data_IF_562960586714
#
_entry.id   IF_562960586714
#
_cell.length_a   1.000
_cell.length_b   1.000
_cell.length_c   1.000
_cell.angle_alpha   90.00
_cell.angle_beta   90.00
_cell.angle_gamma   90.00
#
_symmetry.space_group_name_H-M   'P 1'
#
loop_
_entity.id
_entity.type
_entity.pdbx_description
1 polymer ?
#
# COMPACT_ATOMS: atom_id res chain seq x y z
N UNK A 1 -10.17 22.62 -37.50
CA UNK A 1 -11.40 21.59 -37.10
C UNK A 1 -10.60 20.51 -35.72
N UNK A 2 -9.12 20.32 -35.62
CA UNK A 2 -8.33 19.14 -34.53
C UNK A 2 -8.08 19.85 -33.28
N UNK A 3 -8.02 21.64 -33.41
CA UNK A 3 -8.30 22.09 -32.40
C UNK A 3 -9.16 22.59 -32.21
N UNK A 4 -10.16 22.67 -32.20
CA UNK A 4 -11.71 23.35 -31.84
C UNK A 4 -12.42 21.56 -31.17
N UNK A 5 -11.89 20.97 -31.71
CA UNK A 5 -12.43 19.54 -30.91
C UNK A 5 -11.65 19.39 -29.47
N UNK A 6 -10.55 19.59 -29.42
CA UNK A 6 -10.28 19.49 -28.17
C UNK A 6 -10.25 20.65 -27.46
N UNK A 7 -10.54 21.61 -27.61
CA UNK A 7 -11.20 22.69 -27.01
C UNK A 7 -12.66 22.48 -26.17
N UNK A 8 -13.49 21.79 -27.30
CA UNK A 8 -14.72 21.21 -26.83
C UNK A 8 -14.51 20.46 -26.15
N UNK A 9 -13.64 19.21 -25.86
CA UNK A 9 -13.77 18.30 -25.10
C UNK A 9 -13.42 18.69 -23.52
N UNK A 10 -12.56 19.65 -23.87
CA UNK A 10 -12.15 20.28 -22.35
C UNK A 10 -12.86 21.07 -22.01
N UNK A 11 -13.38 21.83 -22.18
CA UNK A 11 -14.59 22.48 -21.92
C UNK A 11 -15.73 21.71 -21.47
N UNK A 12 -15.79 20.43 -22.16
CA UNK A 12 -16.97 19.32 -21.59
C UNK A 12 -16.60 19.06 -19.78
N UNK A 13 -15.52 18.58 -20.19
CA UNK A 13 -14.54 18.07 -18.96
C UNK A 13 -14.78 18.96 -18.07
N UNK A 14 -14.12 20.24 -18.12
CA UNK A 14 -14.32 21.36 -16.96
C UNK A 14 -15.83 21.33 -16.74
N UNK A 15 -16.65 21.61 -17.69
CA UNK A 15 -18.50 21.57 -16.95
C UNK A 15 -18.64 20.38 -16.22
N UNK A 16 -18.03 19.19 -16.86
CA UNK A 16 -18.49 17.88 -16.22
C UNK A 16 -18.03 17.94 -14.66
N UNK A 17 -16.59 18.46 -14.17
CA UNK A 17 -15.80 18.16 -13.45
C UNK A 17 -16.27 19.35 -12.28
N UNK A 18 -16.64 20.91 -13.30
CA UNK A 18 -17.07 21.68 -12.14
C UNK A 18 -18.96 21.38 -11.78
N UNK A 19 -19.76 20.63 -12.68
CA UNK A 19 -20.99 20.05 -11.82
C UNK A 19 -20.74 19.04 -10.74
N UNK A 20 -19.59 18.58 -11.08
CA UNK A 20 -19.26 17.09 -10.05
C UNK A 20 -18.57 17.99 -9.07
N UNK A 21 -17.94 18.99 -8.86
CA UNK A 21 -17.49 19.71 -7.71
C UNK A 21 -18.20 20.98 -6.46
N UNK A 22 -19.10 21.15 -7.54
CA UNK A 22 -20.47 22.04 -7.05
C UNK A 22 -21.21 21.14 -5.85
N UNK A 23 -21.32 19.32 -6.40
CA UNK A 23 -22.33 18.75 -5.76
C UNK A 23 -21.64 18.02 -4.67
N UNK A 24 -20.32 18.16 -4.11
CA UNK A 24 -19.99 17.10 -2.76
C UNK A 24 -19.87 18.10 -1.62
N UNK A 25 -21.15 18.70 -1.38
CA UNK A 25 -21.44 19.26 0.06
C UNK A 25 -23.33 19.52 0.19
N UNK A 26 -23.81 18.63 0.43
CA UNK A 26 -25.35 18.38 1.47
C UNK A 26 -26.20 18.56 0.29
N UNK A 27 -26.85 17.72 -0.51
CA UNK A 27 -27.64 17.96 -1.34
C UNK A 27 -28.47 16.74 -1.63
N UNK A 28 -29.50 16.76 -2.10
CA UNK A 28 -30.38 15.30 -2.67
C UNK A 28 -30.34 14.58 -3.80
N UNK A 29 -29.58 13.14 -3.41
CA UNK A 29 -29.32 12.64 -4.77
C UNK A 29 -30.35 12.16 -5.36
N UNK A 30 -30.03 12.40 -7.07
CA UNK A 30 -30.85 12.28 -7.71
C UNK A 30 -30.13 11.09 -9.10
N UNK A 31 -30.56 10.12 -9.63
CA UNK A 31 -30.48 9.93 -11.05
C UNK A 31 -30.38 10.48 -11.92
N UNK A 32 -28.95 10.22 -12.88
CA UNK A 32 -29.34 10.89 -14.18
C UNK A 32 -28.97 9.61 -15.28
N UNK A 33 -30.16 10.61 -16.25
CA UNK A 33 -29.99 8.77 -17.15
C UNK A 33 -29.06 9.65 -18.39
N UNK A 34 -29.62 10.75 -18.60
CA UNK A 34 -28.82 11.64 -19.94
C UNK A 34 -28.39 13.20 -19.95
N UNK A 35 -27.33 13.28 -20.61
CA UNK A 35 -27.02 14.62 -20.21
C UNK A 35 -26.58 15.63 -21.74
N UNK A 36 -27.44 16.25 -21.97
CA UNK A 36 -27.69 17.40 -22.92
C UNK A 36 -26.87 18.41 -22.74
N UNK A 37 -25.92 18.83 -24.26
CA UNK A 37 -24.95 20.18 -24.01
C UNK A 37 -24.99 20.37 -25.71
N UNK A 38 -25.99 22.12 -25.15
CA UNK A 38 -26.15 22.36 -26.77
C UNK A 38 -25.34 23.95 -26.71
N UNK A 39 -24.45 24.43 -27.02
CA UNK A 39 -23.75 25.20 -27.68
C UNK A 39 -24.28 25.76 -29.64
N UNK A 40 -24.97 26.96 -29.27
CA UNK A 40 -25.21 27.68 -30.30
C UNK A 40 -26.05 26.48 -31.28
N UNK A 41 -25.95 26.37 -32.38
CA UNK A 41 -26.13 25.20 -33.30
C UNK A 41 -26.26 23.73 -33.17
N UNK A 42 -24.64 23.50 -32.02
CA UNK A 42 -24.48 22.26 -32.07
C UNK A 42 -25.32 21.29 -30.48
N UNK A 43 -25.44 20.22 -31.08
CA UNK A 43 -26.00 19.55 -30.32
C UNK A 43 -25.18 18.01 -29.25
N UNK A 44 -25.00 18.08 -28.33
CA UNK A 44 -24.60 16.57 -27.71
C UNK A 44 -25.58 16.19 -26.95
N UNK A 45 -25.87 14.76 -27.37
CA UNK A 45 -26.45 14.38 -26.39
C UNK A 45 -25.60 12.79 -25.83
N UNK A 46 -25.68 12.89 -24.95
CA UNK A 46 -25.34 11.45 -24.47
C UNK A 46 -25.81 11.15 -23.07
N UNK A 47 -26.38 9.40 -22.97
CA UNK A 47 -26.66 8.54 -21.87
C UNK A 47 -25.43 8.02 -20.65
N UNK A 48 -25.47 8.51 -19.83
CA UNK A 48 -24.68 8.70 -18.23
C UNK A 48 -25.24 8.05 -17.37
N UNK A 49 -25.16 6.88 -16.87
CA UNK A 49 -25.99 5.83 -15.78
C UNK A 49 -24.86 6.88 -14.43
N UNK A 50 -25.48 7.97 -13.41
CA UNK A 50 -25.02 8.09 -12.65
C UNK A 50 -25.97 8.79 -11.38
N UNK A 51 -25.57 9.30 -10.39
CA UNK A 51 -25.95 10.05 -9.65
C UNK A 51 -25.61 11.26 -9.15
N UNK A 52 -26.46 12.57 -9.02
CA UNK A 52 -25.62 13.68 -8.74
C UNK A 52 -26.65 14.26 -7.75
N UNK A 53 -25.84 15.07 -6.75
CA UNK A 53 -26.41 16.03 -5.52
C UNK A 53 -26.58 16.66 -5.70
N UNK A 54 -28.06 17.42 -5.87
CA UNK A 54 -28.68 18.55 -5.95
C UNK A 54 -28.84 19.85 -4.64
N UNK A 55 -27.82 19.99 -4.62
CA UNK A 55 -28.19 21.74 -2.88
C UNK A 55 -29.22 22.33 -3.07
N UNK A 56 -30.00 22.48 -2.46
CA UNK A 56 -31.18 23.79 -2.13
C UNK A 56 -31.07 25.23 -2.39
N UNK A 57 -29.35 25.04 -2.17
CA UNK A 57 -29.03 26.64 -1.89
C UNK A 57 -28.81 27.09 -3.35
N UNK A 58 -28.96 26.25 -4.39
CA UNK A 58 -28.60 26.80 -5.36
C UNK A 58 -29.88 28.21 -6.08
N UNK A 59 -28.90 29.44 -6.73
CA UNK A 59 -30.25 30.65 -6.56
C UNK A 59 -31.37 29.87 -8.05
N UNK A 60 -32.20 29.34 -7.67
CA UNK A 60 -32.75 29.04 -8.74
C UNK A 60 -34.27 30.42 -9.39
N UNK A 61 -34.06 30.86 -10.94
CA UNK A 61 -34.81 31.11 -11.14
C UNK A 61 -36.36 30.75 -10.83
N UNK A 62 -37.30 31.27 -10.70
CA UNK A 62 -39.04 31.23 -10.86
C UNK A 62 -39.30 30.05 -11.62
N UNK A 63 -38.26 29.20 -12.38
CA UNK A 63 -38.96 28.60 -13.41
C UNK A 63 -37.71 27.32 -13.42
N UNK A 64 -37.20 26.98 -12.37
CA UNK A 64 -36.10 25.79 -11.59
C UNK A 64 -35.23 25.95 -12.32
N UNK A 65 -34.50 27.27 -12.91
CA UNK A 65 -33.29 26.91 -14.11
C UNK A 65 -32.02 27.57 -12.98
N UNK A 66 -30.90 27.17 -13.07
CA UNK A 66 -29.47 27.35 -12.54
C UNK A 66 -28.54 28.24 -13.54
N UNK A 67 -28.70 29.34 -13.17
CA UNK A 67 -27.26 30.00 -13.98
C UNK A 67 -25.79 29.83 -13.37
N UNK A 68 -25.07 29.11 -14.09
CA UNK A 68 -24.06 29.10 -14.31
C UNK A 68 -23.05 30.50 -14.98
N UNK A 69 -22.51 31.15 -14.32
CA UNK A 69 -21.93 32.61 -15.28
C UNK A 69 -23.66 33.30 -15.37
N UNK A 70 -22.71 34.30 -15.74
CA UNK A 70 -24.12 35.63 -16.31
C UNK A 70 -24.77 35.10 -17.46
N UNK A 71 -24.62 33.91 -18.26
CA UNK A 71 -25.46 33.61 -19.19
C UNK A 71 -25.42 32.52 -19.67
N UNK A 72 -25.26 31.36 -18.95
CA UNK A 72 -25.56 29.93 -19.16
C UNK A 72 -26.36 29.46 -18.31
N UNK A 73 -27.39 28.72 -18.57
CA UNK A 73 -28.41 27.95 -18.09
C UNK A 73 -28.64 26.55 -17.96
N UNK A 74 -28.52 25.93 -16.65
CA UNK A 74 -28.53 24.72 -16.52
C UNK A 74 -29.85 23.86 -16.12
N UNK A 75 -30.58 23.24 -16.60
CA UNK A 75 -31.87 23.13 -16.20
C UNK A 75 -31.53 21.26 -16.11
N UNK A 76 -32.32 20.81 -14.91
CA UNK A 76 -32.84 19.40 -14.27
C UNK A 76 -34.47 19.48 -14.82
N UNK A 77 -34.68 17.85 -15.10
CA UNK A 77 -36.13 17.34 -15.38
C UNK A 77 -35.87 16.25 -15.94
N UNK A 78 -36.59 15.22 -15.11
CA UNK A 78 -36.53 13.85 -15.30
C UNK A 78 -35.73 13.04 -15.91
N UNK A 79 -34.79 13.38 -15.46
CA UNK A 79 -32.77 12.47 -15.01
C UNK A 79 -32.16 12.93 -15.95
N UNK A 80 -32.94 13.69 -16.45
CA UNK A 80 -31.99 14.62 -17.79
C UNK A 80 -31.56 15.88 -17.82
N UNK A 81 -30.07 15.98 -17.74
CA UNK A 81 -29.77 17.62 -17.68
C UNK A 81 -29.31 18.17 -18.89
N UNK A 82 -29.68 19.50 -18.88
CA UNK A 82 -30.11 20.43 -20.17
C UNK A 82 -28.77 21.11 -19.50
N UNK A 83 -27.64 21.76 -20.86
CA UNK A 83 -27.04 23.04 -20.53
C UNK A 83 -27.21 23.43 -21.87
N UNK A 84 -27.21 24.54 -21.47
CA UNK A 84 -26.97 26.02 -22.99
C UNK A 84 -26.20 27.01 -22.33
N UNK A 85 -25.24 26.93 -23.18
CA UNK A 85 -23.86 27.73 -23.34
C UNK A 85 -23.84 28.53 -24.20
N UNK A 86 -23.71 30.23 -23.89
CA UNK A 86 -23.39 31.01 -24.84
C UNK A 86 -22.39 31.13 -25.41
N UNK A 87 -22.61 31.36 -26.79
CA UNK A 87 -21.72 30.62 -27.97
C UNK A 87 -20.13 32.16 -28.08
N UNK A 88 -21.12 33.28 -27.65
CA UNK A 88 -19.87 34.50 -27.23
C UNK A 88 -18.61 33.97 -26.13
N UNK A 89 -19.51 33.71 -25.12
CA UNK A 89 -18.35 33.30 -23.86
C UNK A 89 -17.65 31.96 -24.47
N UNK A 90 -17.83 31.15 -25.39
CA UNK A 90 -16.75 30.16 -25.46
C UNK A 90 -16.23 30.88 -26.61
N UNK A 91 -16.43 31.52 -27.63
CA UNK A 91 -15.46 32.31 -28.18
C UNK A 91 -14.55 32.98 -27.45
N UNK A 92 -14.63 33.89 -26.51
CA UNK A 92 -13.84 34.46 -25.54
C UNK A 92 -13.04 33.86 -24.70
N UNK A 93 -13.41 32.52 -24.06
CA UNK A 93 -12.89 31.69 -23.53
C UNK A 93 -11.71 31.23 -24.58
N UNK A 94 -12.34 30.15 -25.61
CA UNK A 94 -11.68 29.88 -26.92
C UNK A 94 -10.47 31.06 -27.17
N UNK A 95 -10.39 32.37 -27.44
CA UNK A 95 -9.23 33.16 -27.57
C UNK A 95 -8.13 33.47 -26.32
N UNK A 96 -8.94 33.35 -24.86
CA UNK A 96 -8.32 33.25 -23.96
C UNK A 96 -7.19 31.75 -23.87
N UNK A 97 -7.78 30.83 -24.21
CA UNK A 97 -6.86 29.27 -24.24
C UNK A 97 -6.13 29.58 -25.71
N UNK A 98 -6.24 29.96 -26.54
CA UNK A 98 -5.56 30.29 -27.69
C UNK A 98 -3.96 31.37 -27.29
N UNK A 99 -4.49 32.22 -26.59
CA UNK A 99 -3.21 33.50 -26.04
C UNK A 99 -2.53 32.10 -24.66
N UNK A 100 -2.93 31.54 -23.70
CA UNK A 100 -2.16 30.91 -23.18
C UNK A 100 -1.55 29.47 -23.95
N UNK A 101 -2.44 29.20 -25.12
CA UNK A 101 -1.24 27.84 -25.78
C UNK A 101 -0.23 28.75 -26.35
N UNK A 102 -0.24 30.12 -26.94
CA UNK A 102 0.56 30.69 -27.69
C UNK A 102 1.96 30.96 -26.22
N UNK A 103 1.54 31.59 -25.64
CA UNK A 103 2.50 31.57 -24.61
C UNK A 103 3.12 30.10 -23.41
N UNK A 104 2.62 29.76 -23.52
CA UNK A 104 3.34 28.06 -23.69
C UNK A 104 4.03 27.52 -24.54
N UNK A 105 3.67 27.46 -25.47
CA UNK A 105 4.90 27.03 -26.84
C UNK A 105 5.82 28.18 -26.81
N UNK A 106 5.80 29.56 -26.65
CA UNK A 106 7.19 30.69 -26.32
C UNK A 106 7.44 30.16 -25.22
N UNK A 107 7.90 29.91 -23.96
CA UNK A 107 8.03 29.38 -22.62
C UNK A 107 8.34 27.82 -23.21
N UNK A 108 7.88 27.04 -24.02
CA UNK A 108 8.26 25.78 -24.14
C UNK A 108 9.76 26.31 -25.27
N UNK A 109 9.44 27.11 -25.98
CA UNK A 109 10.27 27.07 -27.04
C UNK A 109 11.79 27.90 -26.40
N UNK A 110 11.70 28.81 -25.45
CA UNK A 110 12.29 29.40 -24.31
C UNK A 110 12.90 28.60 -24.01
N UNK A 111 12.82 27.38 -23.34
CA UNK A 111 13.48 26.74 -22.13
C UNK A 111 14.04 25.50 -23.22
N UNK A 112 13.72 25.33 -24.27
CA UNK A 112 14.37 24.56 -24.96
C UNK A 112 15.66 25.12 -25.40
N UNK A 113 15.59 26.79 -25.92
CA UNK A 113 16.42 27.28 -26.40
C UNK A 113 17.56 27.18 -25.27
N UNK A 114 17.22 27.33 -24.07
CA UNK A 114 18.08 27.91 -22.66
C UNK A 114 18.67 26.60 -22.68
N UNK A 115 17.56 25.68 -22.46
CA UNK A 115 18.52 24.19 -22.85
C UNK A 115 19.44 23.83 -23.99
N UNK A 116 19.16 24.47 -25.01
CA UNK A 116 20.34 24.14 -26.09
C UNK A 116 21.67 24.66 -25.62
N UNK A 117 21.36 25.66 -25.11
CA UNK A 117 22.37 27.09 -24.53
C UNK A 117 23.03 26.07 -23.61
N UNK A 118 22.94 26.13 -22.86
CA UNK A 118 23.20 25.30 -21.17
C UNK A 118 23.61 24.40 -21.88
N UNK A 119 23.42 23.22 -22.56
CA UNK A 119 23.65 22.24 -23.32
C UNK A 119 25.48 22.48 -23.87
N UNK A 120 25.18 23.41 -25.20
CA UNK A 120 26.36 23.46 -25.54
C UNK A 120 27.13 24.21 -24.86
N UNK A 121 26.98 25.13 -23.72
CA UNK A 121 28.24 25.94 -22.84
C UNK A 121 28.94 24.53 -21.79
N UNK A 122 27.88 24.02 -21.60
CA UNK A 122 27.83 22.69 -20.92
C UNK A 122 29.13 21.84 -21.81
N UNK A 123 29.33 21.78 -22.89
CA UNK A 123 29.98 20.82 -23.56
C UNK A 123 31.42 21.46 -23.48
N UNK A 124 30.93 22.85 -24.15
CA UNK A 124 32.38 23.42 -24.53
C UNK A 124 33.29 23.84 -23.19
N UNK A 125 32.45 23.91 -22.13
CA UNK A 125 33.04 24.17 -20.53
C UNK A 125 33.45 22.59 -19.97
N UNK A 126 33.10 21.60 -20.23
CA UNK A 126 33.55 20.16 -19.67
C UNK A 126 34.67 19.50 -20.59
N UNK A 127 34.44 19.89 -22.10
CA UNK A 127 35.15 19.10 -22.96
C UNK A 127 36.54 19.07 -22.60
N UNK A 128 37.12 19.76 -21.86
CA UNK A 128 38.72 20.06 -21.70
C UNK A 128 38.87 19.73 -20.13
N UNK A 129 37.69 19.08 -19.18
CA UNK A 129 37.74 18.25 -17.79
C UNK A 129 38.52 17.02 -18.21
N UNK A 130 39.84 17.06 -17.39
CA UNK A 130 40.42 15.78 -17.41
C UNK A 130 40.39 15.48 -15.29
N UNK A 131 40.38 14.28 -15.48
CA UNK A 131 40.05 13.82 -13.73
C UNK A 131 41.13 12.99 -14.30
N UNK A 132 41.93 12.98 -13.12
CA UNK A 132 43.26 12.00 -12.76
C UNK A 132 43.81 11.81 -14.75
N UNK A 133 43.83 12.58 -15.36
CA UNK A 133 44.55 11.93 -17.12
C UNK A 133 43.19 11.51 -17.50
N UNK A 134 42.26 11.35 -17.36
CA UNK A 134 40.89 10.79 -18.00
C UNK A 134 40.13 12.02 -18.44
N UNK A 135 40.21 12.32 -20.19
CA UNK A 135 38.63 13.15 -20.12
C UNK A 135 37.36 12.50 -20.31
N UNK A 136 36.64 13.42 -19.83
CA UNK A 136 34.67 13.10 -19.04
C UNK A 136 34.03 12.77 -21.06
N UNK A 137 33.54 11.56 -20.59
CA UNK A 137 32.19 11.62 -22.26
C UNK A 137 31.22 11.67 -21.77
N UNK A 138 30.45 11.42 -22.45
CA UNK A 138 28.92 11.74 -22.15
C UNK A 138 28.33 10.02 -20.99
N UNK A 139 28.91 9.13 -21.24
CA UNK A 139 28.69 7.94 -20.83
C UNK A 139 29.75 8.22 -19.36
N UNK A 140 30.42 9.01 -18.79
CA UNK A 140 30.65 9.18 -17.65
C UNK A 140 30.01 10.36 -17.05
N UNK A 141 29.17 11.06 -17.55
CA UNK A 141 28.46 11.86 -16.98
C UNK A 141 27.05 11.04 -16.62
N UNK A 142 26.40 10.35 -17.50
CA UNK A 142 25.59 9.40 -17.33
C UNK A 142 26.07 8.12 -15.93
N UNK A 143 27.16 7.70 -15.79
CA UNK A 143 27.44 7.25 -14.89
C UNK A 143 27.51 8.21 -13.66
N UNK A 144 28.19 9.67 -13.26
CA UNK A 144 27.86 10.38 -12.51
C UNK A 144 26.79 10.56 -11.83
N UNK A 145 25.48 10.83 -12.90
CA UNK A 145 23.90 11.11 -12.52
C UNK A 145 23.46 9.32 -11.97
N UNK A 146 23.98 8.72 -12.63
CA UNK A 146 23.78 7.61 -11.37
C UNK A 146 24.49 7.10 -10.03
N UNK A 147 25.42 7.61 -10.09
CA UNK A 147 26.10 7.51 -8.76
C UNK A 147 25.46 8.73 -7.58
N UNK A 148 25.27 10.02 -8.17
CA UNK A 148 24.44 11.13 -7.33
C UNK A 148 22.83 10.35 -6.46
N UNK A 149 22.79 9.52 -7.63
CA UNK A 149 21.35 8.81 -7.15
C UNK A 149 21.74 7.39 -5.75
N UNK A 150 23.07 7.57 -5.36
CA UNK A 150 23.29 6.59 -4.43
C UNK A 150 24.55 7.24 -3.51
N UNK A 151 23.82 7.13 -1.67
CA UNK A 151 24.14 7.48 -0.73
C UNK A 151 24.58 6.32 0.22
N UNK A 152 25.52 6.96 0.23
CA UNK A 152 26.08 6.20 1.76
C UNK A 152 25.83 6.58 2.89
N UNK A 153 25.50 6.12 3.98
CA UNK A 153 25.52 6.95 5.41
C UNK A 153 26.51 7.22 5.76
N UNK A 154 26.66 9.02 6.46
CA UNK A 154 27.68 9.03 7.10
C UNK A 154 28.21 8.74 8.22
N UNK A 155 27.76 7.94 9.03
CA UNK A 155 27.63 7.42 10.29
C UNK A 155 27.78 8.33 11.41
N UNK A 156 27.46 9.50 10.94
CA UNK A 156 27.09 10.51 11.76
C UNK A 156 25.56 10.82 12.77
N UNK A 157 25.08 10.49 13.42
CA UNK A 157 23.42 10.28 13.55
C UNK A 157 22.74 11.47 14.09
N UNK A 158 21.87 11.89 13.54
CA UNK A 158 21.07 13.18 14.13
C UNK A 158 19.97 12.63 14.44
N UNK A 159 19.41 13.50 15.49
CA UNK A 159 17.80 13.08 15.93
C UNK A 159 16.45 14.40 15.45
N UNK A 160 15.52 14.28 14.64
CA UNK A 160 14.58 14.89 14.13
C UNK A 160 13.07 14.89 14.68
N UNK A 161 12.67 15.45 15.81
CA UNK A 161 10.98 15.25 15.80
C UNK A 161 10.36 15.85 15.16
N UNK A 162 9.05 15.55 14.67
CA UNK A 162 7.70 15.89 13.94
C UNK A 162 6.86 15.76 14.91
N UNK A 163 5.64 16.36 14.45
CA UNK A 163 4.35 16.40 15.37
C UNK A 163 3.99 15.10 15.28
N UNK A 164 3.54 14.39 15.88
CA UNK A 164 2.77 12.92 15.84
C UNK A 164 1.35 13.12 14.64
N UNK A 165 1.49 12.26 13.67
CA UNK A 165 0.36 12.38 13.13
C UNK A 165 -1.09 11.59 13.43
N UNK A 166 -2.07 12.11 13.32
CA UNK A 166 -3.03 11.73 13.63
C UNK A 166 -3.93 10.77 12.93
N UNK A 167 -4.80 9.95 13.52
CA UNK A 167 -6.17 9.70 12.41
C UNK A 167 -5.42 8.63 11.04
N UNK A 168 -4.67 7.68 11.46
CA UNK A 168 -4.26 6.66 10.89
C UNK A 168 -4.38 5.02 11.56
N UNK A 169 -4.81 4.28 10.53
CA UNK A 169 -4.80 2.53 11.33
C UNK A 169 -3.85 1.79 10.88
N UNK A 170 -2.90 1.98 9.57
CA UNK A 170 -2.18 1.43 9.17
C UNK A 170 -1.01 2.11 9.46
N UNK A 171 0.61 1.31 9.45
CA UNK A 171 1.68 1.44 8.98
C UNK A 171 1.85 0.76 8.03
N UNK A 172 2.66 1.21 7.16
CA UNK A 172 3.62 0.63 6.04
C UNK A 172 5.28 1.41 6.03
N UNK A 173 5.54 0.18 6.05
CA UNK A 173 7.87 0.45 6.15
C UNK A 173 7.94 0.09 5.18
N UNK A 174 8.89 0.37 4.78
CA UNK A 174 10.16 -0.33 3.33
C UNK A 174 11.22 0.70 2.98
N UNK A 175 11.97 0.05 2.48
CA UNK A 175 13.62 0.05 1.97
C UNK A 175 14.60 0.54 3.42
N UNK A 176 14.92 -0.99 3.71
CA UNK A 176 15.56 -0.69 4.91
C UNK A 176 15.21 0.15 6.25
N UNK A 177 14.17 0.91 7.06
CA UNK A 177 14.01 1.51 7.64
C UNK A 177 13.15 0.97 8.76
N UNK A 178 14.01 1.02 9.94
CA UNK A 178 13.33 0.51 11.12
C UNK A 178 12.40 1.24 12.04
N UNK A 179 11.00 1.04 12.09
CA UNK A 179 9.93 1.47 12.94
C UNK A 179 9.89 0.66 14.26
N UNK A 180 9.77 1.63 14.64
CA UNK A 180 9.86 1.12 16.75
C UNK A 180 8.21 2.23 17.44
N UNK A 181 6.79 1.05 17.33
CA UNK A 181 6.38 1.66 18.40
C UNK A 181 6.34 1.44 20.01
N UNK A 182 6.38 2.09 20.67
CA UNK A 182 6.52 1.81 22.10
C UNK A 182 5.54 2.49 23.08
N UNK A 183 4.92 1.86 24.19
CA UNK A 183 3.71 1.74 25.04
C UNK A 183 3.42 3.06 25.42
N UNK A 184 4.29 3.97 25.30
CA UNK A 184 4.38 5.72 25.68
C UNK A 184 3.76 6.53 24.83
N UNK A 185 2.65 6.88 25.52
CA UNK A 185 1.79 8.48 24.62
C UNK A 185 2.51 9.41 24.62
N UNK A 186 2.88 9.81 23.39
CA UNK A 186 3.81 11.22 23.31
C UNK A 186 2.59 12.15 21.59
N UNK A 187 3.13 13.19 21.93
CA UNK A 187 2.84 13.98 20.99
C UNK A 187 4.05 14.51 19.74
N UNK A 188 5.09 12.98 19.70
CA UNK A 188 5.63 13.53 18.84
C UNK A 188 6.45 12.31 17.92
N UNK A 189 6.88 12.14 16.46
CA UNK A 189 7.52 11.40 16.03
C UNK A 189 8.76 11.64 16.38
N UNK A 190 9.78 10.74 16.54
CA UNK A 190 10.87 10.97 16.50
C UNK A 190 11.88 9.78 15.43
N UNK A 191 12.66 10.63 14.84
CA UNK A 191 13.53 9.96 13.93
C UNK A 191 15.10 10.39 13.59
N UNK A 192 15.59 9.20 14.34
CA UNK A 192 17.46 8.97 14.18
C UNK A 192 17.83 8.69 12.61
N UNK A 193 18.82 9.19 12.62
CA UNK A 193 18.97 8.61 10.93
C UNK A 193 20.62 9.61 10.93
N UNK A 194 21.48 9.31 9.71
CA UNK A 194 22.11 9.41 9.30
C UNK A 194 22.53 11.16 9.10
N UNK A 195 23.00 12.35 9.78
CA UNK A 195 22.96 13.24 8.94
C UNK A 195 22.54 13.68 7.54
N UNK A 196 23.19 13.25 6.45
CA UNK A 196 23.31 13.05 5.11
C UNK A 196 21.55 12.44 4.12
N UNK A 197 21.29 11.51 5.13
CA UNK A 197 20.09 10.75 4.97
C UNK A 197 19.34 11.08 4.95
N UNK A 198 19.18 12.26 6.56
CA UNK A 198 17.95 12.54 7.30
C UNK A 198 16.69 13.31 6.01
N UNK A 199 17.43 14.49 5.20
CA UNK A 199 16.55 14.71 3.92
C UNK A 199 15.71 13.77 3.56
N UNK A 200 15.91 13.10 2.89
CA UNK A 200 15.30 11.82 2.60
C UNK A 200 14.70 10.98 2.98
N UNK A 201 14.71 10.89 4.55
CA UNK A 201 13.63 10.16 5.15
C UNK A 201 11.81 10.56 5.23
N UNK A 202 11.03 9.70 4.39
CA UNK A 202 9.68 10.50 4.43
C UNK A 202 8.92 9.55 5.51
N UNK A 203 7.77 10.29 6.21
CA UNK A 203 7.29 10.10 7.56
C UNK A 203 5.93 10.58 6.76
N UNK A 204 5.23 10.27 6.29
CA UNK A 204 3.59 10.95 5.75
C UNK A 204 2.69 10.27 5.94
N UNK A 205 1.35 10.88 6.23
CA UNK A 205 0.05 9.90 5.82
C UNK A 205 -0.62 10.22 4.40
N UNK A 206 -0.69 8.73 3.92
CA UNK A 206 -1.47 8.40 2.68
C UNK A 206 -2.61 7.72 2.82
N UNK A 207 -4.15 8.69 2.74
CA UNK A 207 -5.25 7.65 3.52
C UNK A 207 -5.36 7.60 5.24
N UNK A 208 -5.63 6.20 5.50
CA UNK A 208 -5.79 5.86 6.33
C UNK A 208 -4.40 5.11 7.13
N UNK A 209 -3.78 5.26 5.57
CA UNK A 209 -1.83 4.60 6.62
C UNK A 209 -0.39 5.76 6.96
N UNK A 210 0.61 5.61 7.63
CA UNK A 210 1.27 5.76 8.08
C UNK A 210 2.44 5.43 7.30
N UNK A 211 3.00 6.26 5.74
CA UNK A 211 4.05 5.42 5.25
C UNK A 211 5.42 5.72 6.00
N UNK A 212 6.27 5.09 5.87
CA UNK A 212 7.45 5.38 6.46
C UNK A 212 8.62 4.96 5.41
N UNK A 213 9.07 5.30 4.93
CA UNK A 213 10.54 5.10 3.71
C UNK A 213 11.37 5.81 3.47
N UNK A 214 12.09 5.91 2.22
CA UNK A 214 13.22 6.70 1.75
C UNK A 214 12.28 7.28 0.57
N UNK A 215 12.60 8.39 -0.12
CA UNK A 215 12.28 9.27 -1.20
C UNK A 215 12.50 8.46 -2.18
N UNK A 216 11.81 8.45 -3.04
CA UNK A 216 11.69 7.48 -4.70
C UNK A 216 12.82 7.46 -5.42
N UNK A 217 12.93 9.29 -5.29
CA UNK A 217 14.23 9.69 -6.48
C UNK A 217 15.20 8.92 -5.90
N UNK A 218 15.56 8.22 -4.56
CA UNK A 218 16.77 7.60 -4.08
C UNK A 218 17.08 6.37 -4.58
N UNK A 219 17.77 6.04 -5.75
CA UNK A 219 17.78 4.53 -6.05
C UNK A 219 18.33 3.17 -5.15
N UNK A 220 19.38 3.93 -4.72
CA UNK A 220 20.11 2.83 -3.52
C UNK A 220 20.71 3.85 -2.31
N UNK A 221 20.40 3.47 -1.27
CA UNK A 221 21.49 3.74 -0.11
C UNK A 221 22.21 2.40 0.58
N UNK A 222 23.99 2.63 0.68
CA UNK A 222 24.61 2.08 1.79
C UNK A 222 24.82 2.41 2.83
N UNK A 223 24.87 1.21 3.76
CA UNK A 223 25.34 1.68 4.99
C UNK A 223 23.75 2.30 6.03
N UNK A 224 22.74 2.35 5.62
CA UNK A 224 21.31 3.02 5.76
C UNK A 224 21.12 2.58 7.37
N UNK A 225 21.29 3.75 8.21
CA UNK A 225 20.91 3.30 9.70
C UNK A 225 19.80 4.87 9.88
N UNK A 226 18.29 4.09 9.93
CA UNK A 226 17.55 5.00 9.77
C UNK A 226 16.36 3.95 10.70
N UNK A 227 16.08 4.88 12.36
CA UNK A 227 14.88 4.45 13.00
C UNK A 227 13.87 5.97 13.98
N UNK A 228 12.39 4.82 12.60
CA UNK A 228 11.58 5.84 13.32
C UNK A 228 10.78 5.79 14.62
N UNK A 229 10.76 6.25 15.80
CA UNK A 229 10.01 5.86 16.96
C UNK A 229 8.84 6.75 16.92
N UNK A 230 7.56 5.95 16.63
CA UNK A 230 6.24 6.09 17.15
C UNK A 230 5.47 6.44 18.20
N UNK A 231 5.03 7.10 18.89
CA UNK A 231 4.12 7.48 19.89
C UNK A 231 3.05 5.84 19.57
N UNK A 232 2.31 5.56 20.78
CA UNK A 232 1.82 4.81 20.85
C UNK A 232 -0.18 5.05 19.99
N UNK A 233 -0.20 3.95 19.05
CA UNK A 233 -1.53 4.35 18.25
C UNK A 233 -2.73 3.07 18.75
N UNK A 234 -3.51 3.35 19.43
CA UNK A 234 -4.22 2.21 19.91
C UNK A 234 -5.52 1.98 18.67
N UNK A 235 -5.14 2.66 17.62
CA UNK A 235 -6.57 2.08 16.35
C UNK A 235 -5.72 1.29 15.22
N UNK A 236 -4.77 0.98 15.52
CA UNK A 236 -3.66 -0.04 14.39
C UNK A 236 -4.57 -1.67 14.26
N UNK A 237 -4.76 -1.38 13.21
CA UNK A 237 -5.11 -2.73 12.50
C UNK A 237 -4.64 -3.26 11.22
N UNK A 238 -3.54 -2.22 10.74
CA UNK A 238 -3.13 -3.02 9.53
C UNK A 238 -1.51 -2.86 9.85
N UNK A 239 -0.21 -3.62 9.69
CA UNK A 239 0.86 -3.29 9.39
C UNK A 239 1.27 -4.00 8.16
N UNK A 240 2.52 -3.28 7.55
CA UNK A 240 2.61 -3.53 6.40
C UNK A 240 4.71 -3.18 6.43
N UNK A 241 5.37 -4.69 5.43
CA UNK A 241 6.80 -3.89 5.74
C UNK A 241 7.41 -4.38 4.29
N UNK A 242 8.07 -4.15 3.92
CA UNK A 242 8.58 -4.62 2.54
C UNK A 242 10.57 -4.17 2.17
N UNK A 243 10.95 -4.66 1.56
CA UNK A 243 12.29 -4.26 0.85
C UNK A 243 13.22 -4.17 2.50
N UNK A 244 13.63 -5.08 3.40
CA UNK A 244 14.45 -5.19 4.43
C UNK A 244 13.90 -4.40 5.79
N UNK A 245 12.64 -3.45 5.46
CA UNK A 245 12.40 -2.97 6.87
C UNK A 245 12.19 -3.57 7.37
N UNK A 246 11.60 -2.81 8.87
CA UNK A 246 11.45 -3.80 10.33
C UNK A 246 10.35 -2.99 11.02
N UNK A 247 9.25 -3.47 11.37
CA UNK A 247 8.34 -2.65 11.99
C UNK A 247 8.04 -3.23 13.74
N UNK A 248 8.61 -2.76 14.93
CA UNK A 248 8.27 -3.34 16.12
C UNK A 248 8.04 -3.01 17.19
N UNK A 249 6.30 -3.66 17.44
CA UNK A 249 5.65 -3.10 18.10
C UNK A 249 5.57 -3.41 19.77
N UNK A 250 6.26 -2.68 20.92
CA UNK A 250 6.25 -2.46 22.07
C UNK A 250 5.06 -2.51 22.78
N UNK A 251 3.69 -1.97 22.23
CA UNK A 251 2.76 -1.94 22.94
C UNK A 251 1.62 -3.32 22.59
N UNK A 252 0.72 -3.37 23.84
CA UNK A 252 -0.54 -4.05 22.87
C UNK A 252 -1.15 -3.43 22.19
N UNK A 253 -1.60 -4.32 21.09
CA UNK A 253 -2.50 -4.30 19.80
C UNK A 253 -3.70 -4.80 20.73
N UNK A 254 -5.21 -3.82 20.26
CA UNK A 254 -6.11 -4.36 20.89
C UNK A 254 -7.25 -3.92 20.12
N UNK A 255 -8.28 -4.08 19.59
CA UNK A 255 -9.51 -4.17 18.39
C UNK A 255 -9.80 -5.50 17.85
N UNK A 256 -10.48 -5.16 16.61
CA UNK A 256 -11.67 -6.12 16.39
C UNK A 256 -10.69 -6.78 15.30
N UNK A 257 -9.62 -6.41 14.37
CA UNK A 257 -8.72 -6.77 13.46
C UNK A 257 -7.24 -6.51 13.21
N UNK A 258 -6.37 -7.38 13.20
CA UNK A 258 -5.15 -7.11 12.97
C UNK A 258 -4.66 -7.52 11.73
N UNK A 259 -4.51 -7.18 10.73
CA UNK A 259 -3.07 -7.83 9.63
C UNK A 259 -1.75 -7.66 9.53
N UNK A 260 -0.98 -8.16 9.48
CA UNK A 260 0.21 -8.49 9.47
C UNK A 260 0.74 -8.76 8.08
N UNK A 261 1.23 -7.94 6.89
CA UNK A 261 1.78 -8.42 5.90
C UNK A 261 3.56 -7.90 5.76
N UNK A 262 4.60 -8.71 5.87
CA UNK A 262 5.65 -9.05 5.26
C UNK A 262 6.78 -9.58 4.33
N UNK A 263 7.03 -8.84 2.99
CA UNK A 263 7.65 -9.00 2.08
C UNK A 263 9.01 -8.67 2.02
N UNK A 264 10.06 -9.40 0.97
CA UNK A 264 11.41 -8.73 0.55
C UNK A 264 12.15 -8.67 2.01
N UNK A 265 12.02 -9.74 2.75
CA UNK A 265 13.46 -9.95 3.44
C UNK A 265 12.52 -8.83 4.55
N UNK A 266 11.51 -8.07 4.84
CA UNK A 266 10.71 -7.92 5.72
C UNK A 266 10.35 -8.67 7.24
N UNK A 267 10.46 -7.41 8.39
CA UNK A 267 10.58 -7.77 9.20
C UNK A 267 9.06 -7.34 10.17
N UNK A 268 8.13 -8.16 10.86
CA UNK A 268 7.41 -7.25 11.92
C UNK A 268 7.40 -8.16 13.35
N UNK A 269 7.60 -7.69 14.15
CA UNK A 269 7.63 -8.16 15.65
C UNK A 269 6.49 -7.55 16.43
N UNK A 270 5.38 -7.87 16.93
CA UNK A 270 4.32 -7.69 17.44
C UNK A 270 4.92 -8.06 19.26
N UNK A 271 4.58 -7.13 20.53
CA UNK A 271 5.04 -7.92 21.58
C UNK A 271 3.52 -8.87 22.10
N UNK A 272 2.41 -7.95 21.77
CA UNK A 272 0.95 -8.61 22.20
C UNK A 272 0.07 -7.95 21.12
N UNK A 273 -0.88 -9.15 20.39
CA UNK A 273 -2.26 -8.48 20.14
C UNK A 273 -3.49 -9.45 20.92
N UNK A 274 -4.50 -8.74 21.15
CA UNK A 274 -5.45 -9.01 21.63
C UNK A 274 -7.08 -8.27 20.59
N UNK A 275 -7.29 -9.35 19.74
CA UNK A 275 -8.40 -9.26 18.50
C UNK A 275 -9.26 -10.23 18.41
N UNK A 276 -10.59 -9.80 17.28
CA UNK A 276 -11.11 -11.02 17.37
C UNK A 276 -10.82 -12.04 15.84
N UNK A 277 -9.73 -11.33 15.11
CA UNK A 277 -9.77 -12.01 13.78
C UNK A 277 -8.20 -11.47 13.64
N UNK A 278 -7.29 -12.36 13.59
CA UNK A 278 -6.02 -11.93 12.98
C UNK A 278 -5.53 -12.41 12.03
N UNK A 279 -4.53 -12.20 11.15
CA UNK A 279 -3.78 -12.28 9.70
C UNK A 279 -2.65 -12.00 9.26
N UNK A 280 -1.41 -13.55 9.38
CA UNK A 280 -0.35 -12.67 9.36
C UNK A 280 0.48 -13.67 8.02
N UNK A 281 0.69 -13.07 7.05
CA UNK A 281 0.80 -12.85 5.63
C UNK A 281 3.00 -12.61 5.48
N UNK A 282 3.50 -13.61 5.01
CA UNK A 282 5.06 -13.06 5.06
C UNK A 282 5.31 -14.30 3.88
N UNK A 283 5.85 -13.59 3.39
CA UNK A 283 6.74 -13.92 2.15
C UNK A 283 8.45 -13.42 1.26
N UNK A 284 9.05 -14.29 0.71
CA UNK A 284 10.23 -13.82 -0.12
C UNK A 284 11.17 -13.12 1.37
N UNK A 285 11.35 -14.37 1.67
CA UNK A 285 12.29 -14.63 3.18
C UNK A 285 12.12 -13.49 3.68
N UNK A 286 10.82 -13.25 4.70
CA UNK A 286 10.44 -12.01 5.54
C UNK A 286 10.34 -13.42 6.58
N UNK A 287 10.11 -12.22 7.56
CA UNK A 287 9.77 -12.51 9.20
C UNK A 287 8.59 -12.16 9.67
N UNK A 288 7.96 -12.74 10.14
CA UNK A 288 6.55 -12.13 11.53
C UNK A 288 6.59 -13.34 12.70
N UNK A 289 6.69 -12.26 13.79
CA UNK A 289 6.73 -12.95 15.35
C UNK A 289 6.15 -12.01 16.23
N UNK A 290 5.73 -13.30 17.38
CA UNK A 290 4.62 -11.80 18.16
C UNK A 290 4.00 -13.19 19.33
N UNK A 291 3.14 -12.65 19.98
CA UNK A 291 1.79 -13.07 20.94
C UNK A 291 0.61 -12.19 20.30
N UNK A 292 -0.34 -13.56 19.91
CA UNK A 292 -1.26 -13.67 19.79
C UNK A 292 -2.31 -13.86 20.42
N UNK A 293 -4.17 -13.27 20.99
CA UNK A 293 -5.16 -14.07 21.13
C UNK A 293 -5.92 -13.47 20.30
N UNK A 294 -6.59 -14.30 19.70
CA UNK A 294 -8.00 -13.65 19.02
C UNK A 294 -8.78 -14.81 18.73
N UNK A 295 -10.14 -14.79 18.67
CA UNK A 295 -11.31 -15.89 18.01
C UNK A 295 -10.66 -16.72 16.56
N UNK A 296 -9.80 -16.18 15.77
CA UNK A 296 -10.00 -16.41 14.21
C UNK A 296 -8.18 -16.33 14.03
N UNK A 297 -7.50 -17.15 13.81
CA UNK A 297 -5.82 -16.84 13.12
C UNK A 297 -6.05 -17.58 12.02
N UNK A 298 -5.56 -16.37 10.96
CA UNK A 298 -4.89 -17.09 9.77
C UNK A 298 -3.49 -16.42 9.43
N UNK A 299 -2.72 -17.73 9.02
CA UNK A 299 -1.26 -17.74 9.11
C UNK A 299 -0.68 -18.21 7.85
N UNK A 300 -0.32 -17.43 6.88
CA UNK A 300 0.44 -17.83 5.74
C UNK A 300 1.90 -17.51 5.97
N UNK A 301 2.04 -18.29 4.82
CA UNK A 301 3.73 -18.41 4.94
C UNK A 301 4.55 -19.00 3.19
N UNK A 302 5.10 -18.20 2.45
CA UNK A 302 5.33 -18.79 0.87
C UNK A 302 7.08 -18.23 1.18
N UNK A 303 7.63 -18.64 -0.17
CA UNK A 303 9.04 -18.15 -0.65
C UNK A 303 10.32 -17.98 0.64
N UNK A 304 10.69 -19.16 1.26
CA UNK A 304 11.61 -19.18 2.70
C UNK A 304 11.09 -18.44 3.00
N UNK A 305 9.86 -17.71 3.71
CA UNK A 305 9.43 -16.98 4.83
C UNK A 305 9.50 -17.18 6.16
N UNK A 306 9.52 -17.07 7.47
CA UNK A 306 9.78 -17.38 8.56
C UNK A 306 8.51 -16.94 9.56
N UNK A 307 7.57 -17.79 10.04
CA UNK A 307 6.86 -17.06 11.14
C UNK A 307 6.93 -17.71 12.50
N UNK A 308 6.84 -17.20 13.66
CA UNK A 308 7.06 -17.44 15.20
C UNK A 308 6.05 -17.02 15.64
N UNK A 309 4.59 -17.54 16.04
CA UNK A 309 3.70 -16.64 16.68
C UNK A 309 3.48 -17.91 17.95
N UNK A 310 3.30 -16.95 19.19
CA UNK A 310 2.47 -17.80 20.24
C UNK A 310 0.93 -17.19 20.34
N UNK A 311 0.21 -18.29 20.03
CA UNK A 311 -0.99 -18.02 19.83
C UNK A 311 -2.04 -18.70 21.16
N UNK A 312 -3.31 -17.83 21.37
CA UNK A 312 -4.58 -18.36 22.09
C UNK A 312 -5.25 -18.25 21.47
N UNK A 313 -6.38 -18.73 20.40
CA UNK A 313 -7.08 -18.93 19.67
C UNK A 313 -8.44 -20.02 19.91
N UNK A 314 -9.26 -19.61 19.47
CA UNK A 314 -10.58 -20.55 19.07
C UNK A 314 -10.19 -21.32 18.11
N UNK A 315 -10.24 -20.98 16.83
CA UNK A 315 -9.61 -21.42 15.09
C UNK A 315 -8.09 -20.95 14.89
N UNK A 316 -7.36 -21.48 14.27
CA UNK A 316 -5.82 -21.21 13.57
C UNK A 316 -6.13 -22.38 12.48
N UNK A 317 -6.12 -21.62 11.41
CA UNK A 317 -5.88 -21.99 9.80
C UNK A 317 -4.15 -22.01 9.63
N UNK A 318 -3.21 -22.37 8.86
CA UNK A 318 -2.06 -22.42 8.90
C UNK A 318 -1.11 -22.99 7.36
N UNK A 319 -1.09 -22.51 6.40
CA UNK A 319 -0.63 -22.62 5.39
C UNK A 319 0.69 -22.49 4.74
N UNK A 320 1.49 -23.30 4.24
CA UNK A 320 3.09 -23.06 4.38
C UNK A 320 3.48 -23.87 3.46
N UNK A 321 3.94 -22.98 2.03
CA UNK A 321 4.40 -23.25 0.52
C UNK A 321 5.98 -23.12 0.41
N UNK A 322 6.56 -23.79 -0.91
CA UNK A 322 7.77 -23.09 -1.47
C UNK A 322 8.93 -23.13 -0.37
N UNK A 323 9.27 -23.66 0.40
CA UNK A 323 10.26 -23.86 1.47
C UNK A 323 10.14 -22.95 2.84
N UNK A 324 8.58 -22.56 3.33
CA UNK A 324 8.81 -21.39 4.04
C UNK A 324 8.30 -22.23 5.17
N UNK A 325 8.66 -21.47 6.72
CA UNK A 325 8.46 -21.82 7.77
C UNK A 325 7.70 -21.47 8.34
N UNK A 326 6.47 -22.08 9.13
CA UNK A 326 5.60 -21.66 10.31
C UNK A 326 6.14 -22.02 11.65
N UNK A 327 6.01 -21.59 12.89
CA UNK A 327 6.38 -22.08 14.34
C UNK A 327 5.20 -21.46 15.08
N UNK A 328 4.05 -22.42 15.52
CA UNK A 328 3.06 -22.41 16.67
C UNK A 328 3.37 -22.76 17.96
N UNK A 329 2.79 -21.80 18.59
CA UNK A 329 3.03 -22.47 20.54
C UNK A 329 2.02 -21.88 20.64
N UNK A 330 1.39 -22.48 21.74
CA UNK A 330 0.19 -22.02 22.81
C UNK A 330 -1.02 -22.88 22.71
N UNK A 331 -1.78 -22.41 22.61
CA UNK A 331 -3.43 -23.01 22.76
C UNK A 331 -4.43 -22.97 21.41
N UNK A 332 -5.17 -23.55 21.59
CA UNK A 332 -6.37 -23.56 19.91
C UNK A 332 -7.26 -24.77 20.31
N UNK A 333 -8.73 -24.71 20.37
CA UNK A 333 -9.38 -25.51 19.84
C UNK A 333 -9.69 -26.37 18.63
N UNK A 334 -9.44 -25.41 17.66
CA UNK A 334 -9.07 -25.86 16.21
C UNK A 334 -8.05 -25.58 15.34
N UNK A 335 -7.46 -26.39 14.75
CA UNK A 335 -6.47 -26.18 13.71
C UNK A 335 -6.33 -27.17 12.70
N UNK A 336 -6.22 -26.37 11.49
CA UNK A 336 -6.29 -26.03 10.36
C UNK A 336 -4.52 -26.23 9.41
N UNK A 337 -4.36 -27.13 9.08
CA UNK A 337 -2.63 -26.83 8.70
C UNK A 337 -2.23 -28.15 7.56
N UNK A 338 -1.88 -26.95 6.52
CA UNK A 338 -1.68 -27.43 5.09
C UNK A 338 0.12 -26.64 4.40
N UNK A 339 0.72 -28.00 4.15
CA UNK A 339 2.00 -28.07 3.81
C UNK A 339 2.56 -28.58 2.64
N UNK A 340 3.20 -27.99 1.87
CA UNK A 340 3.51 -28.18 0.29
C UNK A 340 4.82 -28.19 0.25
N UNK A 341 5.66 -28.31 -1.05
CA UNK A 341 6.73 -27.65 -1.70
C UNK A 341 7.58 -27.56 -0.80
N UNK A 342 7.86 -28.66 0.20
CA UNK A 342 9.15 -28.54 1.23
C UNK A 342 9.18 -27.90 2.38
N UNK A 343 8.11 -26.65 2.77
CA UNK A 343 7.69 -26.10 4.02
C UNK A 343 7.54 -26.87 4.99
N UNK A 344 8.04 -26.16 6.13
CA UNK A 344 7.24 -26.82 7.37
C UNK A 344 6.40 -26.22 8.11
N UNK A 345 5.54 -26.99 8.81
CA UNK A 345 4.75 -26.17 9.85
C UNK A 345 5.14 -26.85 11.02
N UNK A 346 5.51 -26.42 12.24
CA UNK A 346 6.06 -27.04 13.31
C UNK A 346 5.06 -26.30 14.77
N UNK A 347 3.80 -27.08 14.96
CA UNK A 347 2.49 -27.19 15.80
C UNK A 347 2.76 -27.94 16.83
N UNK A 348 3.92 -28.74 17.55
CA UNK A 348 4.06 -29.73 18.38
C UNK A 348 4.18 -28.67 19.47
N UNK A 349 4.02 -27.60 19.63
CA UNK A 349 4.20 -26.64 20.85
C UNK A 349 2.74 -26.40 20.96
N UNK A 350 1.57 -26.17 19.92
CA UNK A 350 0.35 -25.95 20.16
C UNK A 350 0.15 -26.81 20.35
N UNK A 351 -0.87 -26.52 21.52
CA UNK A 351 -2.33 -27.71 22.01
C UNK A 351 -3.19 -27.63 21.65
N UNK A 352 -4.05 -28.50 20.64
CA UNK A 352 -4.87 -28.53 20.03
C UNK A 352 -5.88 -29.53 20.17
N UNK A 353 -7.20 -29.11 20.43
CA UNK A 353 -8.20 -30.25 21.14
C UNK A 353 -8.90 -31.08 19.69
N UNK A 354 -8.68 -30.37 18.16
CA UNK A 354 -9.16 -30.85 17.02
C UNK A 354 -8.07 -30.58 15.99
N UNK A 355 -7.19 -31.42 15.29
CA UNK A 355 -6.11 -30.97 14.88
C UNK A 355 -6.46 -31.95 13.06
N UNK A 356 -6.40 -31.03 11.92
CA UNK A 356 -6.63 -31.14 10.29
C UNK A 356 -4.82 -30.99 9.98
N UNK A 357 -4.11 -32.12 9.60
CA UNK A 357 -2.72 -32.06 8.75
C UNK A 357 -2.88 -32.64 7.28
N UNK A 358 -2.42 -31.48 6.47
CA UNK A 358 -2.37 -32.04 5.26
C UNK A 358 -0.96 -31.56 4.60
N UNK A 359 0.10 -32.99 4.50
CA UNK A 359 1.56 -32.87 4.10
C UNK A 359 1.47 -33.22 2.80
N UNK A 360 2.13 -32.57 1.44
CA UNK A 360 2.36 -32.63 0.24
C UNK A 360 3.66 -32.35 0.11
N UNK A 361 4.39 -32.72 -1.17
CA UNK A 361 5.35 -32.35 -1.59
C UNK A 361 6.64 -32.80 -1.12
N UNK A 362 7.14 -33.36 0.05
CA UNK A 362 8.24 -33.28 0.61
C UNK A 362 7.92 -32.19 2.13
N UNK A 363 6.87 -31.70 2.12
CA UNK A 363 6.59 -30.81 3.28
C UNK A 363 6.26 -31.80 4.32
N UNK A 364 6.62 -31.26 5.61
CA UNK A 364 6.52 -31.65 7.13
C UNK A 364 5.49 -30.36 7.64
N UNK A 365 5.26 -31.28 8.26
CA UNK A 365 3.75 -30.66 9.77
C UNK A 365 4.43 -31.79 11.18
N UNK A 366 4.37 -30.86 12.07
CA UNK A 366 4.34 -31.27 13.76
C UNK A 366 3.10 -31.00 14.63
N UNK A 367 2.43 -31.76 15.01
CA UNK A 367 1.28 -31.25 15.43
C UNK A 367 1.43 -32.01 17.20
N UNK A 368 0.45 -31.44 18.14
CA UNK A 368 0.18 -31.82 19.12
C UNK A 368 -1.04 -31.83 19.56
N UNK A 369 -1.97 -33.32 19.02
CA UNK A 369 -3.29 -33.31 18.93
C UNK A 369 -3.78 -33.75 20.08
N UNK A 370 -4.95 -33.00 20.94
CA UNK A 370 -5.48 -33.96 22.44
C UNK A 370 -6.44 -34.98 22.22
N UNK A 371 -7.33 -34.13 21.40
CA UNK A 371 -8.79 -35.59 21.12
C UNK A 371 -9.21 -36.16 19.71
N UNK A 372 -8.84 -35.40 18.67
CA UNK A 372 -8.80 -35.65 17.40
C UNK A 372 -7.66 -35.16 16.18
N UNK A 373 -7.63 -35.99 15.70
CA UNK A 373 -6.54 -35.73 14.61
C UNK A 373 -6.83 -36.07 13.79
N UNK A 374 -7.10 -35.76 12.48
CA UNK A 374 -7.13 -35.71 10.98
C UNK A 374 -5.66 -35.93 10.52
N UNK A 375 -5.15 -36.91 9.89
CA UNK A 375 -4.01 -36.47 9.03
C UNK A 375 -3.58 -37.00 7.85
N UNK A 376 -3.16 -36.50 6.75
CA UNK A 376 -3.48 -36.63 5.27
C UNK A 376 -1.67 -36.62 4.89
N UNK A 377 -0.88 -37.35 4.38
CA UNK A 377 0.25 -37.12 3.79
C UNK A 377 0.37 -37.94 2.53
N UNK A 378 0.82 -36.90 1.19
CA UNK A 378 0.68 -37.74 0.36
C UNK A 378 2.71 -36.88 -0.72
N UNK A 379 2.60 -37.49 -1.62
CA UNK A 379 3.43 -37.23 -2.13
C UNK A 379 5.33 -36.41 -1.40
N UNK A 380 5.44 -37.90 -0.70
CA UNK A 380 6.49 -37.63 0.07
C UNK A 380 6.69 -36.54 1.18
N UNK A 381 5.50 -36.08 1.62
CA UNK A 381 4.84 -35.23 2.71
C UNK A 381 5.31 -36.15 3.98
N UNK A 382 5.33 -35.53 5.03
CA UNK A 382 5.34 -36.25 6.34
C UNK A 382 4.65 -35.15 7.50
N UNK A 383 3.57 -36.00 7.81
CA UNK A 383 2.77 -35.30 9.24
C UNK A 383 3.33 -36.38 9.98
N UNK A 384 4.19 -35.90 11.65
CA UNK A 384 4.71 -36.08 13.49
C UNK A 384 3.29 -36.01 13.73
N UNK A 385 3.34 -36.41 15.04
CA UNK A 385 2.49 -36.38 16.22
C UNK A 385 2.82 -36.41 17.86
N UNK A 386 2.03 -35.99 18.25
CA UNK A 386 3.15 -35.83 19.87
C UNK A 386 1.97 -36.90 20.39
N UNK A 387 2.77 -38.25 21.09
CA UNK A 387 1.83 -38.82 21.67
C UNK A 387 0.90 -38.79 22.52
N UNK A 388 -0.57 -39.37 22.34
CA UNK A 388 -1.61 -39.12 23.62
C UNK A 388 -2.67 -39.90 23.19
N UNK A 389 -2.35 -41.11 24.90
CA UNK A 389 -3.38 -42.38 24.88
C UNK A 389 -4.32 -42.49 24.45
N UNK A 390 -5.55 -41.15 24.57
CA UNK A 390 -6.82 -40.88 24.11
C UNK A 390 -7.23 -39.68 23.06
N UNK A 391 -6.14 -40.05 22.18
CA UNK A 391 -6.12 -39.17 20.45
C UNK A 391 -6.90 -39.92 19.61
N UNK A 392 -8.19 -39.68 19.41
CA UNK A 392 -8.62 -40.64 17.79
C UNK A 392 -7.98 -39.56 16.49
N UNK A 393 -7.90 -40.95 15.77
CA UNK A 393 -6.77 -40.92 14.54
C UNK A 393 -7.73 -41.28 13.44
N UNK A 394 -7.61 -39.87 12.38
CA UNK A 394 -7.51 -40.77 10.89
C UNK A 394 -6.65 -40.35 10.20
N UNK A 395 -6.25 -41.44 9.66
CA UNK A 395 -4.76 -41.09 8.41
C UNK A 395 -4.77 -41.49 7.64
N UNK A 396 -4.55 -40.75 6.74
CA UNK A 396 -4.49 -41.30 5.10
C UNK A 396 -3.36 -40.72 4.42
N UNK A 397 -2.65 -41.78 3.98
CA UNK A 397 -1.06 -41.78 3.04
C UNK A 397 -1.39 -42.48 1.70
N UNK A 398 -0.48 -41.57 0.92
CA UNK A 398 -0.55 -42.19 -0.54
C UNK A 398 0.83 -41.51 -1.29
N UNK A 399 1.37 -42.11 -2.54
CA UNK A 399 2.52 -41.50 -2.90
C UNK A 399 3.66 -41.10 -2.26
N UNK A 400 4.41 -42.22 -1.04
CA UNK A 400 5.55 -42.29 -0.44
C UNK A 400 5.05 -41.04 0.78
N UNK A 401 3.47 -40.67 1.01
CA UNK A 401 3.84 -39.84 2.29
C UNK A 401 3.63 -40.27 3.46
N UNK A 402 3.91 -39.92 4.71
CA UNK A 402 3.85 -40.63 6.24
C UNK A 402 3.58 -39.98 7.14
N UNK A 403 2.75 -40.82 8.00
CA UNK A 403 2.15 -40.26 9.28
C UNK A 403 2.98 -40.95 10.56
N UNK A 404 3.32 -40.48 11.26
CA UNK A 404 4.52 -40.65 12.43
C UNK A 404 4.02 -40.27 13.69
N UNK A 405 4.15 -41.11 15.03
CA UNK A 405 4.79 -40.47 15.61
C UNK A 405 6.20 -39.69 16.36
N UNK A 406 5.87 -38.96 16.94
CA UNK A 406 6.51 -37.71 17.03
C UNK A 406 7.74 -38.43 18.36
N UNK A 407 9.36 -38.76 18.15
CA UNK A 407 10.01 -39.06 19.73
C UNK A 407 10.77 -38.00 20.21
#
# INVERSE_FOLDING_TARGET
>A
MKKIIFVLVATIFCAINYVMAVTENEGKEKNIDNVNITIGDWKINGKVNGKIYISDDINKDRKGRTKLGNSDVVTYSNGNINIEINEQEIENWAAEVEKWADEVEQLAAEFEKNIGQMAVEFEDTFSDIEINGKRLNSNDWENMQNRQNRITGSGNIITKSIPAIESYDAIKASRGIHVVMNESEGEKIVINADDNIMPYVVVRKEGNSLRIGIDENIKSINNLKVQVVLPKNQNINELQVASAASIKINATIEGRSLSLDAASAGNINIAKADVDFFDADASSAAKISGTVKSNDCYVDASSAADIDLTILAVQCDSNASSAAKITLNGETASFEGDASSAAKIIAKGLAVAVADASASSGAKISVNALKKLEAKASSGGVVTYVHNNDLEKHISQSSGGRVKLEF
#
